data_IF_529980963240
#
_entry.id   IF_529980963240
#
_cell.length_a   1.000
_cell.length_b   1.000
_cell.length_c   1.000
_cell.angle_alpha   90.00
_cell.angle_beta   90.00
_cell.angle_gamma   90.00
#
_symmetry.space_group_name_H-M   'P 1'
#
loop_
_entity.id
_entity.type
_entity.pdbx_description
1 polymer ?
#
# COMPACT_ATOMS: atom_id res chain seq x y z
N UNK A 1 -64.00 -11.42 -56.49
CA UNK A 1 -63.05 -10.20 -55.63
C UNK A 1 -62.04 -11.10 -54.63
N UNK A 2 -61.48 -11.84 -55.14
CA UNK A 2 -59.43 -11.98 -55.14
C UNK A 2 -58.88 -11.61 -54.08
N UNK A 3 -58.42 -12.96 -53.49
CA UNK A 3 -57.37 -13.15 -52.41
C UNK A 3 -56.52 -11.83 -52.07
N UNK A 4 -56.30 -11.78 -51.10
CA UNK A 4 -55.08 -11.15 -50.23
C UNK A 4 -54.10 -11.67 -48.94
N UNK A 5 -53.37 -11.84 -49.11
CA UNK A 5 -52.68 -11.96 -47.91
C UNK A 5 -51.38 -11.63 -47.67
N UNK A 6 -51.55 -10.62 -46.87
CA UNK A 6 -50.91 -9.70 -45.96
C UNK A 6 -49.90 -10.18 -45.35
N UNK A 7 -48.86 -10.57 -45.31
CA UNK A 7 -47.14 -11.06 -44.73
C UNK A 7 -47.12 -10.04 -43.67
N UNK A 8 -47.01 -9.83 -42.71
CA UNK A 8 -46.86 -8.38 -41.27
C UNK A 8 -44.88 -9.21 -41.21
N UNK A 9 -44.02 -8.64 -41.09
CA UNK A 9 -42.72 -9.21 -40.97
C UNK A 9 -42.39 -9.11 -39.36
N UNK A 10 -42.00 -10.20 -38.36
CA UNK A 10 -41.51 -9.83 -37.02
C UNK A 10 -40.06 -8.42 -37.68
N UNK A 11 -40.72 -7.17 -36.93
CA UNK A 11 -39.41 -6.54 -36.70
C UNK A 11 -39.33 -6.79 -35.50
N UNK A 12 -38.03 -7.76 -34.98
CA UNK A 12 -37.12 -7.38 -33.47
C UNK A 12 -36.38 -6.55 -33.15
N UNK A 13 -36.91 -4.98 -32.82
CA UNK A 13 -36.05 -4.36 -32.07
C UNK A 13 -35.50 -5.20 -30.84
N UNK A 14 -34.73 -5.85 -30.94
CA UNK A 14 -33.39 -5.87 -30.29
C UNK A 14 -33.02 -4.70 -30.01
N UNK A 15 -33.26 -3.64 -29.38
CA UNK A 15 -32.38 -2.78 -28.32
C UNK A 15 -31.47 -3.67 -28.18
N UNK A 16 -29.80 -3.95 -28.62
CA UNK A 16 -28.77 -3.63 -27.75
C UNK A 16 -28.91 -2.48 -26.89
N UNK A 17 -29.42 -2.59 -25.55
CA UNK A 17 -29.05 -2.53 -24.44
C UNK A 17 -27.72 -2.33 -24.09
N UNK A 18 -26.64 -2.28 -24.35
CA UNK A 18 -25.13 -2.12 -23.87
C UNK A 18 -25.21 -2.18 -22.89
N UNK A 19 -25.80 -2.96 -21.97
CA UNK A 19 -26.02 -2.99 -20.49
C UNK A 19 -24.35 -2.37 -19.72
N UNK A 20 -24.31 -1.40 -19.59
CA UNK A 20 -23.01 -1.15 -18.88
C UNK A 20 -22.70 -2.10 -17.85
N UNK A 21 -21.86 -2.54 -17.67
CA UNK A 21 -21.93 -4.10 -16.54
C UNK A 21 -21.43 -3.08 -15.32
N UNK A 22 -22.62 -2.56 -14.87
CA UNK A 22 -22.25 -1.31 -13.76
C UNK A 22 -22.21 -2.27 -12.16
N UNK A 23 -21.73 -3.78 -12.54
CA UNK A 23 -21.44 -4.57 -11.50
C UNK A 23 -19.91 -4.00 -10.65
N UNK A 24 -20.38 -3.68 -9.42
CA UNK A 24 -18.77 -3.62 -8.50
C UNK A 24 -18.13 -4.40 -8.73
N UNK A 25 -16.62 -3.92 -8.33
CA UNK A 25 -15.59 -5.20 -9.05
C UNK A 25 -14.36 -4.75 -8.02
N UNK A 26 -13.20 -5.54 -7.42
CA UNK A 26 -12.11 -5.05 -6.66
C UNK A 26 -11.24 -5.60 -7.51
N UNK A 27 -9.63 -4.83 -7.72
CA UNK A 27 -8.78 -5.35 -8.01
C UNK A 27 -7.82 -4.70 -6.46
N UNK A 28 -6.92 -5.75 -6.29
CA UNK A 28 -6.25 -6.32 -5.00
C UNK A 28 -4.56 -6.46 -5.33
N UNK A 29 -3.84 -5.46 -5.48
CA UNK A 29 -2.15 -5.33 -5.64
C UNK A 29 -0.97 -4.70 -5.00
N UNK A 30 -0.39 -4.27 -5.60
CA UNK A 30 0.96 -3.51 -5.44
C UNK A 30 0.92 -2.44 -5.57
N UNK A 31 0.99 -1.11 -5.18
CA UNK A 31 1.06 0.33 -6.13
C UNK A 31 2.46 -0.08 -7.29
N UNK A 32 2.72 0.17 -7.93
CA UNK A 32 3.58 0.35 -8.78
C UNK A 32 4.24 1.91 -9.24
N UNK A 33 3.15 2.30 -9.09
CA UNK A 33 3.27 3.68 -10.12
C UNK A 33 1.74 4.37 -9.14
N UNK A 34 1.91 5.47 -8.73
CA UNK A 34 0.84 6.94 -8.07
C UNK A 34 1.15 8.48 -9.00
N UNK A 35 -0.04 8.66 -9.56
CA UNK A 35 0.50 10.30 -10.16
C UNK A 35 -1.14 10.72 -9.27
N UNK A 36 -0.79 11.96 -9.54
CA UNK A 36 -2.06 13.14 -9.32
C UNK A 36 -3.67 11.96 -9.26
N UNK A 37 -4.07 11.83 -10.63
CA UNK A 37 -5.35 11.41 -10.86
C UNK A 37 -4.82 9.92 -11.67
N UNK A 38 -3.81 8.99 -11.07
CA UNK A 38 -4.18 7.60 -11.90
C UNK A 38 -3.17 6.84 -10.26
N UNK A 39 -3.51 5.69 -10.26
CA UNK A 39 -2.71 4.47 -9.46
C UNK A 39 -2.66 3.36 -10.52
N UNK A 40 -1.51 2.80 -10.45
CA UNK A 40 -0.88 1.47 -10.84
C UNK A 40 -0.55 0.77 -10.02
N UNK A 41 -1.19 -0.32 -10.63
CA UNK A 41 -1.56 -1.65 -9.30
C UNK A 41 -1.43 -2.75 -10.35
N UNK A 42 -0.35 -3.98 -9.45
CA UNK A 42 0.41 -4.96 -10.08
C UNK A 42 -0.23 -6.25 -8.86
N UNK A 43 -0.62 -7.45 -9.63
CA UNK A 43 -0.93 -8.63 -8.92
C UNK A 43 -0.77 -9.86 -9.77
N UNK A 44 -0.84 -10.88 -9.63
CA UNK A 44 -0.84 -12.07 -10.99
C UNK A 44 -1.62 -11.93 -12.02
N UNK A 45 -2.88 -11.01 -12.17
CA UNK A 45 -3.02 -11.38 -12.94
C UNK A 45 -2.65 -10.13 -14.33
N UNK A 46 -1.76 -9.07 -13.37
CA UNK A 46 -1.22 -7.87 -14.83
C UNK A 46 -1.23 -6.66 -13.96
N UNK A 47 -0.60 -5.50 -14.57
CA UNK A 47 -0.16 -4.52 -14.46
C UNK A 47 -1.75 -3.70 -14.67
N UNK A 48 -2.17 -3.07 -14.05
CA UNK A 48 -3.44 -2.29 -14.54
C UNK A 48 -3.54 -0.81 -14.11
N UNK A 49 -3.67 0.24 -15.31
CA UNK A 49 -3.21 1.63 -14.48
C UNK A 49 -5.18 2.35 -14.28
N UNK A 50 -5.34 3.03 -13.32
CA UNK A 50 -6.85 3.03 -12.71
C UNK A 50 -7.25 4.81 -12.59
N UNK A 51 -8.18 5.22 -13.29
CA UNK A 51 -7.99 6.75 -12.88
C UNK A 51 -8.35 7.06 -11.66
N UNK A 52 -8.25 7.56 -10.95
CA UNK A 52 -8.71 8.24 -9.52
C UNK A 52 -9.40 10.01 -9.39
N UNK A 53 -9.61 10.33 -10.44
CA UNK A 53 -10.05 11.59 -10.94
C UNK A 53 -11.38 11.23 -9.75
N UNK A 54 -12.52 10.67 -10.01
CA UNK A 54 -13.70 10.97 -9.20
C UNK A 54 -13.51 9.36 -8.05
N UNK A 55 -12.69 9.24 -7.38
CA UNK A 55 -12.42 8.37 -6.78
C UNK A 55 -12.09 8.38 -5.43
N UNK A 56 -12.94 8.07 -4.46
CA UNK A 56 -13.18 7.99 -3.17
C UNK A 56 -11.76 7.37 -2.38
N UNK A 57 -10.68 8.57 -2.09
CA UNK A 57 -9.62 8.79 -1.22
C UNK A 57 -9.05 9.01 -0.36
N UNK A 58 -10.38 8.59 0.76
CA UNK A 58 -10.42 9.17 2.24
C UNK A 58 -9.25 7.92 2.98
N UNK A 59 -9.21 6.34 2.04
CA UNK A 59 -8.54 5.85 3.11
C UNK A 59 -7.12 5.69 1.86
N UNK A 60 -6.74 6.46 1.07
CA UNK A 60 -5.77 6.26 -0.24
C UNK A 60 -4.77 6.17 0.72
N UNK A 61 -4.22 6.43 1.91
CA UNK A 61 -2.90 6.93 2.87
C UNK A 61 -1.44 7.63 1.61
N UNK A 62 -1.71 8.27 1.26
CA UNK A 62 -0.60 8.86 0.47
C UNK A 62 -0.37 8.07 -0.81
N UNK A 63 -1.03 6.77 -1.29
CA UNK A 63 -0.78 6.37 -2.44
C UNK A 63 0.64 5.64 -2.58
N UNK A 64 1.37 5.30 -1.38
CA UNK A 64 2.77 5.04 -1.89
C UNK A 64 3.08 4.16 -2.08
N UNK A 65 4.65 3.84 -3.41
CA UNK A 65 4.98 2.77 -3.90
C UNK A 65 5.24 1.13 -3.14
N UNK A 66 4.57 0.54 -3.57
CA UNK A 66 5.33 -0.82 -2.77
C UNK A 66 3.67 -1.17 -1.71
N UNK A 67 3.21 -0.32 -1.74
CA UNK A 67 2.09 -0.73 -0.82
C UNK A 67 0.99 -1.58 -0.82
N UNK A 68 0.19 -2.01 -0.35
CA UNK A 68 -0.67 -3.31 -0.51
C UNK A 68 -1.99 -2.06 -0.73
N UNK A 69 -3.14 -2.22 -2.09
CA UNK A 69 -3.82 -1.33 -2.10
C UNK A 69 -4.74 -2.31 -2.88
N UNK A 70 -6.17 -1.99 -2.50
CA UNK A 70 -7.55 -1.76 -3.26
C UNK A 70 -8.65 -1.02 -4.13
N UNK A 71 -8.17 -1.26 -5.37
CA UNK A 71 -9.33 -0.73 -6.01
C UNK A 71 -10.80 -0.94 -6.30
N UNK A 72 -11.64 0.00 -5.97
CA UNK A 72 -12.77 -0.40 -6.83
C UNK A 72 -12.83 0.18 -7.63
N UNK A 73 -14.00 -0.78 -8.55
CA UNK A 73 -14.16 -0.28 -10.05
C UNK A 73 -15.21 -1.13 -10.27
N UNK A 74 -15.97 -0.27 -11.12
CA UNK A 74 -16.85 -0.94 -12.41
C UNK A 74 -16.68 -1.17 -13.62
N UNK A 75 -17.39 -1.89 -14.44
CA UNK A 75 -17.28 -2.26 -15.34
C UNK A 75 -16.21 -3.57 -16.19
N UNK A 76 -15.56 -3.13 -17.21
CA UNK A 76 -14.49 -4.31 -17.84
C UNK A 76 -13.28 -3.69 -16.94
N UNK A 77 -12.26 -4.31 -16.98
CA UNK A 77 -10.92 -4.39 -16.22
C UNK A 77 -10.02 -4.09 -17.53
N UNK A 78 -9.71 -3.04 -17.44
CA UNK A 78 -9.16 -2.13 -18.49
C UNK A 78 -8.02 -1.26 -18.57
N UNK A 79 -6.85 -0.54 -18.74
CA UNK A 79 -6.44 0.21 -18.55
C UNK A 79 -7.19 1.75 -18.90
N UNK A 80 -6.62 2.51 -17.73
CA UNK A 80 -7.40 3.72 -17.56
C UNK A 80 -9.13 3.48 -16.89
N UNK A 81 -9.16 2.15 -16.54
CA UNK A 81 -10.59 2.27 -15.71
C UNK A 81 -10.79 3.10 -14.25
N UNK A 82 -11.91 3.74 -14.49
CA UNK A 82 -12.10 4.85 -13.39
C UNK A 82 -12.87 3.88 -12.12
N UNK A 83 -11.79 4.29 -11.41
CA UNK A 83 -11.98 4.00 -9.54
C UNK A 83 -12.96 4.46 -9.26
N UNK A 84 -14.30 3.87 -8.54
CA UNK A 84 -14.51 4.50 -7.29
C UNK A 84 -14.43 4.63 -6.19
N UNK A 85 -13.13 3.70 -5.37
CA UNK A 85 -12.57 4.15 -4.13
C UNK A 85 -11.10 3.08 -4.49
N UNK A 86 -9.85 3.96 -3.76
CA UNK A 86 -8.61 3.79 -3.46
C UNK A 86 -8.49 3.30 -2.02
N UNK A 87 -8.55 2.10 -1.62
CA UNK A 87 -7.87 2.10 -0.28
C UNK A 87 -6.84 1.43 0.29
N UNK A 88 -5.82 1.81 1.20
CA UNK A 88 -4.59 1.17 1.35
C UNK A 88 -4.40 0.50 2.73
N UNK A 89 -3.28 -0.20 3.26
CA UNK A 89 -3.27 -0.01 4.69
C UNK A 89 -2.45 0.94 5.24
N UNK A 90 -2.94 1.57 6.58
CA UNK A 90 -2.35 2.73 6.98
C UNK A 90 -1.03 2.02 7.68
N UNK A 91 -0.98 0.97 8.16
CA UNK A 91 0.25 0.78 8.77
C UNK A 91 1.54 0.95 7.66
N UNK A 92 1.18 1.04 6.30
CA UNK A 92 2.43 0.64 5.51
C UNK A 92 2.77 2.73 6.04
N UNK A 93 1.79 3.60 5.53
CA UNK A 93 2.11 4.85 5.65
C UNK A 93 2.65 5.49 6.62
N UNK A 94 2.23 5.13 7.96
CA UNK A 94 2.12 4.91 9.33
C UNK A 94 3.81 4.65 9.45
N UNK A 95 4.35 3.23 8.93
CA UNK A 95 5.78 2.85 8.67
C UNK A 95 6.58 3.80 8.60
N UNK A 96 6.26 4.14 6.95
CA UNK A 96 7.73 4.83 6.45
C UNK A 96 7.87 6.29 6.91
N UNK A 97 9.58 6.23 7.05
CA UNK A 97 9.76 7.61 7.67
C UNK A 97 11.21 6.92 8.43
N UNK A 98 12.07 8.11 9.48
CA UNK A 98 12.50 7.91 10.19
C UNK A 98 12.12 8.01 11.50
N UNK A 99 12.74 6.72 12.29
CA UNK A 99 12.43 5.98 13.83
C UNK A 99 13.52 6.75 14.67
N UNK A 100 13.67 7.34 15.64
CA UNK A 100 15.09 7.53 15.95
C UNK A 100 14.90 7.48 17.51
N UNK A 101 15.59 7.13 18.47
CA UNK A 101 16.19 7.73 19.47
C UNK A 101 17.43 8.18 19.93
N UNK A 102 17.75 8.58 21.14
CA UNK A 102 19.05 9.10 21.57
C UNK A 102 20.02 8.77 21.39
N UNK A 103 21.33 9.01 21.26
CA UNK A 103 21.68 7.87 20.70
C UNK A 103 22.98 8.27 22.31
N UNK A 104 23.00 6.43 22.56
CA UNK A 104 23.91 6.63 23.93
C UNK A 104 25.29 6.70 23.98
N UNK A 105 25.79 6.95 22.90
CA UNK A 105 27.42 7.31 22.76
C UNK A 105 27.77 8.42 22.60
N UNK A 106 26.57 9.31 21.47
CA UNK A 106 26.25 10.92 21.24
C UNK A 106 25.44 11.02 21.89
N UNK A 107 25.79 12.59 22.99
CA UNK A 107 24.62 12.55 23.86
C UNK A 107 23.47 13.94 22.74
N UNK A 108 24.19 14.40 22.20
CA UNK A 108 23.64 15.20 20.85
C UNK A 108 22.71 14.54 19.61
N UNK A 109 23.45 13.06 19.60
CA UNK A 109 22.86 12.67 18.63
C UNK A 109 21.86 11.73 18.53
N UNK A 110 21.33 11.23 17.88
CA UNK A 110 20.36 10.32 17.15
C UNK A 110 20.79 8.97 16.65
N UNK A 111 19.89 7.93 17.04
CA UNK A 111 20.18 6.56 16.42
C UNK A 111 18.82 5.94 16.12
N UNK A 112 18.95 4.99 14.66
CA UNK A 112 17.89 4.36 14.56
C UNK A 112 17.67 3.69 13.31
N UNK A 113 15.90 3.96 13.00
CA UNK A 113 15.73 2.99 11.65
C UNK A 113 14.98 4.48 10.76
N UNK A 114 15.53 4.29 9.65
CA UNK A 114 15.15 4.57 8.46
C UNK A 114 14.30 3.55 7.95
N UNK A 115 12.60 4.09 7.76
CA UNK A 115 11.60 3.29 6.88
C UNK A 115 11.47 3.60 5.72
N UNK A 116 11.06 2.97 4.68
CA UNK A 116 10.96 3.81 3.18
C UNK A 116 9.96 3.20 2.25
N UNK A 117 9.60 3.84 0.94
CA UNK A 117 8.58 2.97 0.34
C UNK A 117 9.59 1.20 -0.01
N UNK A 118 8.46 0.54 -1.08
CA UNK A 118 9.31 -0.75 -1.61
C UNK A 118 9.84 -1.62 -0.57
N UNK A 119 9.70 -1.46 0.58
CA UNK A 119 10.20 -2.57 1.84
C UNK A 119 11.84 -2.37 2.16
N UNK A 120 11.69 -1.31 1.62
CA UNK A 120 13.21 -0.71 2.02
C UNK A 120 13.30 -0.26 3.56
N UNK A 121 14.79 -0.55 4.27
CA UNK A 121 15.05 -0.21 5.26
C UNK A 121 16.76 0.15 5.89
N UNK A 122 16.76 1.17 6.71
CA UNK A 122 17.85 1.55 6.27
C UNK A 122 18.48 2.18 8.14
N UNK A 123 19.62 1.46 8.97
CA UNK A 123 20.02 1.97 10.10
C UNK A 123 20.42 3.23 10.22
N UNK A 124 20.18 3.95 11.03
CA UNK A 124 20.82 5.68 11.57
C UNK A 124 21.56 4.98 12.57
N UNK A 125 22.85 5.67 12.37
CA UNK A 125 23.72 6.16 13.24
C UNK A 125 24.12 5.03 14.08
N UNK A 126 23.75 3.52 13.39
CA UNK A 126 23.73 2.58 14.23
C UNK A 126 25.54 1.67 13.43
N UNK A 127 26.49 1.24 14.50
CA UNK A 127 27.60 0.41 14.15
C UNK A 127 27.24 -1.07 13.81
N UNK A 128 26.61 -1.57 14.73
CA UNK A 128 26.78 -3.53 14.08
C UNK A 128 25.14 -3.48 13.96
N UNK A 129 24.13 -2.94 13.73
CA UNK A 129 22.74 -3.72 13.20
C UNK A 129 22.79 -2.67 12.43
N UNK A 130 22.75 -3.73 10.51
CA UNK A 130 22.57 -2.67 9.34
C UNK A 130 20.80 -3.34 9.00
N UNK A 131 19.78 -2.45 9.52
CA UNK A 131 18.43 -2.98 8.70
C UNK A 131 18.64 -2.63 7.28
N UNK A 132 18.03 -3.71 6.67
CA UNK A 132 18.24 -3.53 5.23
C UNK A 132 16.75 -3.76 4.57
N UNK A 133 15.27 -4.26 4.71
CA UNK A 133 14.15 -4.38 4.64
C UNK A 133 13.46 -4.35 5.56
N UNK A 134 11.75 -4.60 5.41
CA UNK A 134 10.68 -4.37 6.17
C UNK A 134 9.79 -4.88 5.34
N UNK A 135 8.63 -5.73 6.09
CA UNK A 135 7.52 -5.89 5.48
C UNK A 135 5.69 -5.79 6.55
N UNK A 136 4.97 -5.92 5.95
CA UNK A 136 3.88 -5.61 6.58
C UNK A 136 3.29 -7.35 7.44
N UNK A 137 3.18 -7.26 8.52
CA UNK A 137 2.81 -8.63 8.85
C UNK A 137 1.22 -9.25 8.50
N UNK A 138 0.28 -8.41 7.98
CA UNK A 138 -1.49 -8.00 8.03
C UNK A 138 -1.71 -7.87 9.03
N UNK A 139 -1.42 -7.60 10.65
CA UNK A 139 -1.94 -6.88 11.45
C UNK A 139 -1.76 -5.66 11.86
N UNK A 140 -2.64 -4.84 12.07
CA UNK A 140 -2.42 -3.34 12.16
C UNK A 140 -1.52 -3.12 13.32
N UNK A 141 -0.48 -1.90 12.47
CA UNK A 141 0.48 -1.52 13.28
C UNK A 141 1.85 -2.58 13.14
N UNK A 142 1.38 -3.64 12.95
CA UNK A 142 3.16 -4.64 12.84
C UNK A 142 3.32 -4.42 11.32
N UNK A 143 4.81 -4.87 11.41
CA UNK A 143 5.89 -4.69 10.64
C UNK A 143 6.92 -6.21 10.94
N UNK A 144 7.49 -6.73 10.20
CA UNK A 144 8.98 -7.18 10.44
C UNK A 144 10.09 -6.58 9.87
N UNK A 145 10.56 -6.28 10.54
CA UNK A 145 12.42 -5.94 10.04
C UNK A 145 12.91 -6.98 9.91
N UNK A 146 13.89 -6.65 8.71
CA UNK A 146 14.90 -7.55 8.09
C UNK A 146 16.42 -7.11 8.34
N UNK A 147 17.80 -7.42 8.51
CA UNK A 147 19.05 -7.30 8.77
C UNK A 147 20.03 -7.89 8.50
N UNK A 148 20.91 -7.85 9.12
CA UNK A 148 22.51 -8.11 9.58
C UNK A 148 23.07 -7.23 10.82
N UNK A 149 23.40 -8.09 11.80
CA UNK A 149 24.30 -7.95 12.93
C UNK A 149 25.91 -8.54 12.70
N UNK A 150 26.34 -7.21 12.75
CA UNK A 150 27.98 -7.55 12.34
C UNK A 150 28.67 -6.99 14.21
N UNK A 151 28.09 -7.27 14.97
CA UNK A 151 28.87 -7.28 16.21
C UNK A 151 29.46 -8.71 16.84
N UNK A 152 29.25 -9.98 16.40
CA UNK A 152 30.10 -10.95 16.45
C UNK A 152 31.41 -11.15 15.87
N UNK A 153 31.76 -10.35 14.93
CA UNK A 153 33.21 -10.67 13.67
C UNK A 153 32.91 -11.76 12.78
N UNK A 154 31.39 -11.97 12.79
CA UNK A 154 30.72 -12.57 11.83
C UNK A 154 29.54 -11.62 11.66
N UNK A 155 28.83 -11.53 10.11
CA UNK A 155 27.62 -10.60 9.75
C UNK A 155 26.41 -12.01 9.97
N UNK A 156 25.50 -11.45 11.13
CA UNK A 156 24.47 -12.57 11.66
C UNK A 156 22.87 -12.05 10.97
N UNK A 157 22.07 -12.39 9.76
CA UNK A 157 21.06 -12.30 9.88
C UNK A 157 20.12 -12.46 10.63
N UNK A 158 19.42 -11.10 10.80
CA UNK A 158 18.39 -11.44 11.99
C UNK A 158 16.87 -11.13 11.36
N UNK A 159 15.72 -11.18 12.15
CA UNK A 159 14.72 -10.52 11.77
C UNK A 159 13.86 -10.43 13.03
N UNK A 160 12.89 -9.07 12.89
CA UNK A 160 12.32 -9.03 14.48
C UNK A 160 10.89 -8.20 14.01
N UNK A 161 10.20 -8.26 15.29
CA UNK A 161 9.08 -7.51 15.00
C UNK A 161 8.65 -6.65 15.23
N UNK A 162 8.32 -5.44 15.21
CA UNK A 162 7.75 -4.69 15.59
C UNK A 162 6.43 -3.82 15.34
N UNK A 163 5.87 -2.99 16.66
CA UNK A 163 4.50 -2.48 16.54
C UNK A 163 4.87 -1.10 16.75
N UNK A 164 4.05 -0.37 15.59
CA UNK A 164 3.64 0.76 15.70
C UNK A 164 1.98 1.33 16.07
N UNK A 165 2.62 2.55 17.16
CA UNK A 165 1.56 2.74 17.74
C UNK A 165 1.73 4.59 17.66
N UNK A 166 0.34 5.04 17.99
CA UNK A 166 0.23 6.30 18.14
C UNK A 166 -0.69 6.61 19.44
N UNK A 167 0.55 7.45 19.88
CA UNK A 167 -0.26 8.07 21.61
C UNK A 167 -1.53 8.96 21.32
N UNK A 168 -2.09 9.50 22.61
CA UNK A 168 -2.99 10.62 22.65
C UNK A 168 -2.46 11.72 22.24
N UNK A 169 -1.31 12.32 22.84
CA UNK A 169 -0.45 13.66 21.84
C UNK A 169 -0.08 13.32 20.31
N UNK A 170 -0.39 12.41 19.64
CA UNK A 170 -0.54 11.83 18.32
C UNK A 170 0.94 11.59 17.62
N UNK A 171 1.85 11.32 18.95
CA UNK A 171 3.31 11.04 18.63
C UNK A 171 3.26 9.20 18.33
N UNK A 172 4.24 9.22 17.34
CA UNK A 172 4.24 7.74 16.69
C UNK A 172 5.63 6.91 17.28
N UNK A 173 5.08 6.05 18.02
CA UNK A 173 6.27 5.09 18.38
C UNK A 173 6.20 3.92 17.95
N UNK A 174 7.67 3.05 17.29
CA UNK A 174 8.03 2.01 16.77
C UNK A 174 8.59 1.03 17.91
N UNK A 175 8.12 0.01 18.67
CA UNK A 175 8.69 -0.74 19.41
C UNK A 175 8.93 -2.73 19.08
N UNK A 176 10.75 -2.31 19.27
CA UNK A 176 10.82 -3.89 18.96
C UNK A 176 10.39 -5.12 19.73
N UNK A 177 9.59 -6.27 19.41
CA UNK A 177 8.85 -6.95 20.70
C UNK A 177 9.98 -7.51 21.40
N UNK A 178 10.90 -8.44 20.86
CA UNK A 178 12.18 -9.11 21.34
C UNK A 178 12.87 -8.38 21.74
N UNK A 179 13.38 -7.00 22.02
CA UNK A 179 14.35 -6.30 22.80
C UNK A 179 13.46 -5.21 23.90
N UNK A 180 12.21 -4.79 23.56
CA UNK A 180 11.55 -3.78 24.31
C UNK A 180 12.41 -2.13 23.77
N UNK A 181 13.03 -1.87 22.73
CA UNK A 181 13.71 -1.12 22.36
C UNK A 181 12.41 -0.15 21.37
N UNK A 182 12.24 0.98 21.84
CA UNK A 182 11.16 2.21 21.84
C UNK A 182 11.75 3.06 21.03
N UNK A 183 11.50 3.43 19.62
CA UNK A 183 11.79 4.62 18.56
C UNK A 183 10.77 5.23 18.47
N UNK A 184 10.60 6.88 18.38
CA UNK A 184 9.82 8.07 18.31
C UNK A 184 10.01 8.52 16.71
N UNK A 185 8.72 8.63 16.26
CA UNK A 185 8.98 9.30 14.40
C UNK A 185 9.86 10.50 14.38
N UNK A 186 10.65 10.97 13.58
CA UNK A 186 11.31 11.94 13.81
C UNK A 186 10.18 13.16 13.34
N UNK A 187 10.83 14.21 13.46
CA UNK A 187 9.57 15.29 12.75
C UNK A 187 10.61 15.98 11.04
N UNK A 188 9.57 15.69 10.03
CA UNK A 188 10.65 15.90 9.15
C UNK A 188 11.13 17.40 8.73
#
# INVERSE_FOLDING_TARGET
MKRMKIMVAAIALCGLAACSDNTPKSFTGTITDASMNTVTVENAEGTFTFSTMDADKSEANGLLLGAPVTVNYSGKLEEGAAASKVATDPTYAEAVGNWTMPDPIDPDGVMGIRIMVEGEAQSINMATLRYASWELQGEAGKILLKGVSEGSGSPIEFTETATIAKDADGIYTLTIEGNGAVYTKANE
#
